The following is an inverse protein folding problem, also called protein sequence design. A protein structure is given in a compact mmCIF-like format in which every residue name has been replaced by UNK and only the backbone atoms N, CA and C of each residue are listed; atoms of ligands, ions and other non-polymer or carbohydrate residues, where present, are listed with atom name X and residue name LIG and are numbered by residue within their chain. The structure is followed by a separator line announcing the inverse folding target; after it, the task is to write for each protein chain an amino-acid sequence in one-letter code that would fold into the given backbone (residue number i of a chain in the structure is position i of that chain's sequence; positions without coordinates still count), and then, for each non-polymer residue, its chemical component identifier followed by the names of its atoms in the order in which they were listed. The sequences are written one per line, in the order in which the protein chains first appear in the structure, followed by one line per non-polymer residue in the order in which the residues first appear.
data_IF_681947685065
#
_entry.id   IF_681947685065
#
_cell.length_a   1.000
_cell.length_b   1.000
_cell.length_c   1.000
_cell.angle_alpha   90.00
_cell.angle_beta   90.00
_cell.angle_gamma   90.00
#
_symmetry.space_group_name_H-M   'P 1'
#
loop_
_entity.id
_entity.type
_entity.pdbx_description
1 polymer ?
#
# COMPACT_ATOMS: atom_id res chain seq x y z
N UNK A 1 -1.14 21.43 -30.27
CA UNK A 1 -2.11 21.47 -29.18
C UNK A 1 -1.98 21.16 -28.21
N UNK A 2 -2.41 21.62 -27.47
CA UNK A 2 -2.34 21.99 -25.86
C UNK A 2 -3.90 21.10 -25.34
N UNK A 3 -3.27 19.50 -25.29
CA UNK A 3 -4.78 18.94 -25.33
C UNK A 3 -4.75 18.87 -24.01
N UNK A 4 -6.51 19.72 -23.68
CA UNK A 4 -6.98 19.63 -22.37
C UNK A 4 -7.36 18.76 -21.96
N UNK A 5 -6.81 18.88 -20.53
CA UNK A 5 -7.17 17.88 -19.12
C UNK A 5 -7.98 17.50 -19.19
N UNK A 6 -8.51 15.89 -18.99
CA UNK A 6 -9.69 15.51 -18.96
C UNK A 6 -10.12 15.30 -17.70
N UNK A 7 -11.50 15.47 -17.54
CA UNK A 7 -12.07 15.34 -15.90
C UNK A 7 -11.26 14.78 -15.07
N UNK A 8 -10.92 13.52 -14.79
CA UNK A 8 -9.86 12.57 -14.24
C UNK A 8 -9.09 13.39 -13.69
N UNK A 9 -8.13 13.95 -15.15
CA UNK A 9 -7.02 14.13 -14.85
C UNK A 9 -6.70 15.52 -13.23
N UNK A 10 -7.87 16.46 -14.00
CA UNK A 10 -7.98 17.68 -12.70
C UNK A 10 -8.89 16.51 -11.22
N UNK A 11 -8.97 16.12 -11.26
CA UNK A 11 -9.89 14.95 -10.22
C UNK A 11 -8.43 14.41 -9.30
N UNK A 12 -7.43 14.18 -10.81
CA UNK A 12 -6.13 13.49 -9.89
C UNK A 12 -5.32 14.22 -9.09
N UNK A 13 -5.02 15.55 -10.12
CA UNK A 13 -4.23 16.44 -9.49
C UNK A 13 -4.57 17.08 -8.22
N UNK A 14 -5.67 17.28 -8.41
CA UNK A 14 -6.76 17.96 -7.05
C UNK A 14 -6.41 16.68 -5.90
N UNK A 15 -6.67 15.76 -5.81
CA UNK A 15 -6.59 14.97 -4.64
C UNK A 15 -5.17 14.64 -4.64
N UNK A 16 -4.04 14.38 -5.41
CA UNK A 16 -2.86 14.58 -5.38
C UNK A 16 -2.10 15.73 -4.63
N UNK A 17 -2.23 16.71 -5.12
CA UNK A 17 -2.39 18.31 -4.26
C UNK A 17 -2.77 18.00 -3.03
N UNK A 18 -3.78 17.93 -2.91
CA UNK A 18 -4.75 17.96 -1.20
C UNK A 18 -3.81 16.94 -0.24
N UNK A 19 -3.11 15.91 -0.90
CA UNK A 19 -2.51 14.87 0.23
C UNK A 19 -0.91 15.35 0.29
N UNK A 20 -0.41 15.98 -0.94
CA UNK A 20 1.16 17.10 -1.05
C UNK A 20 0.95 17.80 0.20
N UNK A 21 -0.49 18.56 0.00
CA UNK A 21 -0.40 19.37 1.50
C UNK A 21 -0.35 19.30 2.60
N UNK A 22 -1.30 18.07 3.29
CA UNK A 22 -1.69 17.24 3.98
C UNK A 22 0.07 16.73 4.58
N UNK A 23 0.40 16.66 3.76
CA UNK A 23 1.97 15.65 3.94
C UNK A 23 2.97 16.47 4.31
N UNK A 24 2.45 17.79 3.79
CA UNK A 24 3.47 19.00 4.55
C UNK A 24 3.09 19.45 6.37
N UNK A 25 2.04 19.54 6.08
CA UNK A 25 1.98 20.08 7.57
C UNK A 25 2.05 18.41 8.74
N UNK A 26 1.67 17.41 8.17
CA UNK A 26 1.99 16.52 8.90
C UNK A 26 3.40 16.00 8.91
N UNK A 27 4.48 16.33 7.92
CA UNK A 27 5.90 16.04 7.80
C UNK A 27 5.98 14.67 7.50
N UNK A 28 7.19 14.23 7.12
CA UNK A 28 7.47 12.49 6.84
C UNK A 28 7.52 11.50 7.23
N UNK A 29 7.73 11.88 8.27
CA UNK A 29 8.26 10.79 9.57
C UNK A 29 6.93 10.09 9.59
N UNK A 30 5.33 10.83 10.25
CA UNK A 30 4.21 11.09 10.30
C UNK A 30 3.61 10.10 9.33
N UNK A 31 3.68 10.27 8.06
CA UNK A 31 3.13 10.14 6.94
C UNK A 31 4.13 8.36 6.80
N UNK A 32 5.20 8.23 6.89
CA UNK A 32 5.75 7.33 6.81
C UNK A 32 5.10 6.08 7.82
N UNK A 33 5.20 6.76 9.42
CA UNK A 33 4.56 5.90 10.40
C UNK A 33 2.78 5.53 9.92
N UNK A 34 2.50 6.69 9.50
CA UNK A 34 0.79 6.45 9.00
C UNK A 34 0.67 5.25 8.32
N UNK A 35 1.36 5.35 7.00
CA UNK A 35 1.46 4.26 6.05
C UNK A 35 2.19 2.56 5.95
N UNK A 36 3.12 2.94 6.28
CA UNK A 36 4.14 1.54 6.95
C UNK A 36 3.51 0.56 8.05
N UNK A 37 3.06 1.08 8.81
CA UNK A 37 1.88 0.06 9.62
C UNK A 37 0.79 -1.05 8.77
N UNK A 38 0.72 -0.62 7.61
CA UNK A 38 -0.82 -0.98 6.79
C UNK A 38 0.53 -1.73 5.30
N UNK A 39 1.11 -1.42 4.94
CA UNK A 39 2.33 -2.29 4.08
C UNK A 39 2.66 -3.60 4.87
N UNK A 40 3.55 -3.22 5.90
CA UNK A 40 4.17 -4.04 6.74
C UNK A 40 3.16 -5.22 7.36
N UNK A 41 2.11 -5.04 8.06
CA UNK A 41 1.21 -6.14 8.36
C UNK A 41 0.65 -6.49 7.40
N UNK A 42 0.15 -6.02 6.33
CA UNK A 42 -0.46 -6.45 5.10
C UNK A 42 0.78 -8.33 4.71
N UNK A 43 1.84 -7.82 4.34
CA UNK A 43 2.73 -8.33 4.00
C UNK A 43 3.65 -9.49 5.04
N UNK A 44 3.37 -9.01 6.36
CA UNK A 44 3.27 -9.91 7.39
C UNK A 44 2.47 -11.43 7.66
N UNK A 45 1.22 -10.49 7.42
CA UNK A 45 0.25 -11.31 7.41
C UNK A 45 0.28 -12.13 5.82
N UNK A 46 0.49 -12.07 5.21
CA UNK A 46 0.75 -13.00 4.05
C UNK A 46 1.54 -13.79 4.16
N UNK A 47 2.64 -13.44 4.55
CA UNK A 47 4.23 -14.33 4.73
C UNK A 47 3.94 -15.18 5.63
N UNK A 48 2.98 -14.99 7.09
CA UNK A 48 3.04 -15.35 8.34
C UNK A 48 1.54 -16.16 8.76
N UNK A 49 0.84 -16.17 7.76
CA UNK A 49 -0.80 -16.98 8.01
C UNK A 49 -0.73 -17.82 8.09
N UNK A 50 0.02 -18.50 7.16
CA UNK A 50 -0.21 -20.81 6.84
C UNK A 50 0.32 -20.80 8.31
N UNK A 51 1.29 -19.83 9.19
CA UNK A 51 1.93 -20.88 10.56
C UNK A 51 0.82 -20.80 11.73
N UNK A 52 -0.22 -20.04 11.18
CA UNK A 52 -1.54 -19.50 12.80
C UNK A 52 -3.00 -20.36 11.96
N UNK A 53 -2.30 -21.51 10.77
CA UNK A 53 -3.79 -22.23 10.25
C UNK A 53 -4.29 -23.41 11.58
N UNK A 54 -3.30 -23.66 12.44
CA UNK A 54 -3.62 -24.95 13.21
C UNK A 54 -4.02 -24.51 14.23
N UNK A 55 -3.68 -22.84 15.09
CA UNK A 55 -4.43 -22.65 15.86
C UNK A 55 -5.82 -22.04 15.89
N UNK A 56 -6.08 -21.83 14.40
CA UNK A 56 -7.74 -21.48 13.65
C UNK A 56 -8.11 -22.80 13.54
N UNK A 57 -8.28 -23.38 12.96
CA UNK A 57 -8.52 -25.17 12.81
C UNK A 57 -9.12 -25.38 14.02
N UNK A 58 -8.67 -25.48 15.08
CA UNK A 58 -9.34 -25.89 16.42
C UNK A 58 -10.69 -25.39 16.89
N UNK A 59 -10.84 -23.90 16.39
CA UNK A 59 -11.96 -23.27 16.76
C UNK A 59 -12.95 -23.24 14.91
N UNK A 60 -12.57 -23.08 13.79
CA UNK A 60 -13.21 -23.02 12.86
C UNK A 60 -13.11 -24.25 11.94
N UNK A 61 -14.03 -24.96 11.33
CA UNK A 61 -14.17 -26.47 10.63
C UNK A 61 -14.07 -25.87 9.40
N UNK A 62 -14.33 -25.35 8.52
CA UNK A 62 -14.12 -24.73 7.41
C UNK A 62 -12.76 -24.31 6.56
N UNK A 63 -11.72 -25.02 6.08
CA UNK A 63 -10.63 -24.55 5.50
C UNK A 63 -10.74 -23.12 4.83
N UNK A 64 -11.42 -22.98 4.09
CA UNK A 64 -11.45 -21.29 3.56
C UNK A 64 -11.51 -20.45 4.38
N UNK A 65 -12.59 -20.52 5.39
CA UNK A 65 -12.24 -19.83 6.86
C UNK A 65 -11.14 -19.46 7.71
N UNK A 66 -10.41 -20.64 8.07
CA UNK A 66 -9.40 -20.29 8.46
C UNK A 66 -8.32 -19.80 7.84
N UNK A 67 -8.26 -19.54 6.69
CA UNK A 67 -6.94 -19.14 5.92
C UNK A 67 -7.80 -17.29 6.10
N UNK A 68 -9.03 -17.10 5.96
CA UNK A 68 -8.85 -15.97 5.99
C UNK A 68 -9.32 -15.74 7.73
N UNK A 69 -9.73 -16.07 8.80
CA UNK A 69 -9.63 -15.71 9.84
C UNK A 69 -7.99 -15.55 10.67
N UNK A 70 -6.96 -16.66 10.16
CA UNK A 70 -5.76 -16.40 10.50
C UNK A 70 -4.57 -15.73 9.51
N UNK A 71 -5.10 -15.14 8.35
CA UNK A 71 -4.79 -14.01 7.76
C UNK A 71 -5.26 -12.73 8.58
N UNK A 72 -6.69 -12.13 8.48
CA UNK A 72 -7.25 -11.44 9.41
C UNK A 72 -6.77 -10.97 11.09
N UNK A 73 -6.65 -11.85 11.91
CA UNK A 73 -5.94 -12.07 12.92
C UNK A 73 -4.71 -11.41 13.06
N UNK A 74 -4.20 -12.10 12.37
CA UNK A 74 -2.47 -11.67 11.72
C UNK A 74 -2.11 -10.51 11.41
N UNK A 75 -2.96 -10.11 10.31
CA UNK A 75 -2.94 -8.83 10.07
C UNK A 75 -3.27 -7.34 11.27
N UNK A 76 -4.31 -7.66 12.16
CA UNK A 76 -5.26 -6.93 13.32
C UNK A 76 -3.85 -6.81 13.98
N UNK A 77 -2.89 -7.86 15.17
CA UNK A 77 -1.68 -8.14 15.74
C UNK A 77 -1.02 -6.77 14.94
N UNK A 78 -0.63 -7.32 14.49
CA UNK A 78 0.58 -6.72 13.96
C UNK A 78 0.31 -5.70 13.58
N UNK A 79 -0.75 -5.30 12.55
CA UNK A 79 -1.22 -3.49 12.71
C UNK A 79 -1.39 -2.95 13.51
N UNK A 80 -2.03 -2.93 14.66
CA UNK A 80 -1.98 -2.48 15.71
C UNK A 80 -0.63 -2.15 16.59
N UNK A 81 0.22 -3.53 16.43
CA UNK A 81 1.71 -3.39 17.50
C UNK A 81 2.20 -2.49 16.63
N UNK A 82 2.62 -2.43 15.16
CA UNK A 82 3.34 -1.15 14.16
C UNK A 82 2.90 0.00 14.11
N UNK A 83 1.18 0.31 14.81
CA UNK A 83 0.71 1.17 14.68
C UNK A 83 1.21 2.37 16.04
N UNK A 84 0.95 1.48 16.67
CA UNK A 84 1.67 2.01 18.18
C UNK A 84 2.85 2.39 18.62
N UNK A 85 3.85 0.97 17.43
CA UNK A 85 4.99 1.71 17.64
C UNK A 85 5.59 2.82 16.97
N UNK A 86 4.74 2.82 16.10
CA UNK A 86 4.68 4.50 15.14
C UNK A 86 4.70 5.22 15.53
N UNK A 87 3.63 5.21 16.57
CA UNK A 87 3.41 6.75 17.48
C UNK A 87 4.38 7.03 17.98
N UNK A 88 5.23 6.13 18.69
CA UNK A 88 6.36 6.40 19.88
C UNK A 88 7.41 7.03 19.02
N UNK A 89 7.92 6.70 18.03
CA UNK A 89 9.35 6.70 17.24
C UNK A 89 8.65 8.07 16.54
N UNK A 90 7.54 8.34 16.50
CA UNK A 90 6.95 10.03 15.76
C UNK A 90 7.22 10.94 16.75
N UNK A 91 7.05 10.36 17.84
CA UNK A 91 7.08 11.70 19.20
C UNK A 91 8.54 12.30 19.20
N UNK A 92 9.35 11.02 19.14
CA UNK A 92 10.70 11.07 19.47
C UNK A 92 11.19 12.07 18.08
N UNK A 93 11.47 11.50 17.42
CA UNK A 93 12.07 12.29 16.23
C UNK A 93 11.61 13.90 15.82
N UNK A 94 10.39 14.23 16.37
CA UNK A 94 9.77 15.11 15.83
C UNK A 94 11.18 16.29 16.80
N UNK A 95 11.82 15.96 17.78
CA UNK A 95 12.55 16.60 18.72
C UNK A 95 13.78 17.13 18.11
N UNK A 96 14.12 17.14 16.48
CA UNK A 96 15.32 16.82 16.19
C UNK A 96 15.66 18.23 15.51
N UNK A 97 14.71 18.57 15.46
CA UNK A 97 14.93 20.41 14.51
C UNK A 97 14.53 20.71 13.11
N UNK A 98 14.93 19.36 12.68
CA UNK A 98 14.89 19.09 10.68
C UNK A 98 13.27 19.41 10.40
N UNK A 99 12.56 20.74 11.36
CA UNK A 99 10.88 20.54 10.67
C UNK A 99 10.58 20.74 9.19
N UNK A 100 11.75 21.85 8.46
CA UNK A 100 11.20 22.23 7.25
C UNK A 100 11.83 20.85 6.19
N UNK A 101 12.66 20.40 6.43
CA UNK A 101 13.22 19.26 5.21
C UNK A 101 12.29 18.13 5.69
N UNK A 102 11.63 17.55 7.18
CA UNK A 102 10.73 16.71 7.21
C UNK A 102 9.23 16.84 6.51
N UNK A 103 8.61 18.39 6.83
CA UNK A 103 7.73 18.78 5.50
C UNK A 103 7.92 18.64 4.47
N UNK A 104 9.08 19.31 3.40
CA UNK A 104 9.94 18.77 1.83
C UNK A 104 9.31 17.66 1.84
N UNK A 105 10.25 16.53 2.61
CA UNK A 105 9.81 15.15 2.12
C UNK A 105 9.16 14.65 2.32
N UNK A 106 7.86 15.31 3.60
CA UNK A 106 5.92 14.71 3.78
C UNK A 106 5.15 15.59 2.03
N UNK A 107 5.48 16.73 1.96
CA UNK A 107 4.78 16.80 0.79
C UNK A 107 5.45 15.45 -0.35
N UNK A 108 6.48 15.49 -0.60
CA UNK A 108 6.69 14.53 -1.45
C UNK A 108 6.15 12.87 -1.62
N UNK A 109 6.32 12.50 -0.56
CA UNK A 109 6.14 11.27 0.25
C UNK A 109 4.41 11.26 -0.01
N UNK A 110 3.64 12.28 0.71
CA UNK A 110 2.21 12.52 0.58
C UNK A 110 1.56 12.61 -1.26
N UNK A 111 2.19 12.75 -1.79
CA UNK A 111 2.11 13.00 -3.03
C UNK A 111 2.13 11.73 -3.88
N UNK A 112 3.07 10.91 -4.06
CA UNK A 112 3.70 10.04 -4.08
C UNK A 112 2.87 8.25 -3.43
N UNK A 113 2.18 8.37 -1.96
CA UNK A 113 1.03 7.62 -1.59
C UNK A 113 0.17 7.71 -2.29
N UNK A 114 -0.59 9.09 -2.64
CA UNK A 114 -1.30 9.27 -3.51
C UNK A 114 -1.85 9.18 -4.91
N UNK A 115 -0.65 9.12 -5.47
CA UNK A 115 -0.18 8.63 -6.97
C UNK A 115 -0.73 7.25 -6.54
N UNK A 116 0.28 6.43 -5.94
CA UNK A 116 0.34 5.12 -5.93
C UNK A 116 -1.03 4.34 -5.82
N UNK A 117 -2.05 4.79 -4.62
CA UNK A 117 -3.35 4.78 -4.42
C UNK A 117 -3.85 4.84 -5.67
N UNK A 118 -4.18 6.15 -6.29
CA UNK A 118 -4.97 6.44 -7.66
C UNK A 118 -4.64 5.23 -8.44
N UNK A 119 -3.71 4.87 -8.70
CA UNK A 119 -3.11 4.22 -10.02
C UNK A 119 -3.39 2.88 -9.27
N UNK A 120 -3.38 2.39 -8.61
CA UNK A 120 -4.14 1.35 -7.93
C UNK A 120 -5.63 1.03 -7.50
N UNK A 121 -5.92 2.04 -7.83
CA UNK A 121 -8.00 1.94 -8.00
C UNK A 121 -7.85 1.96 -9.96
N UNK A 122 -7.11 2.62 -10.68
CA UNK A 122 -7.44 2.95 -11.81
C UNK A 122 -6.64 1.71 -12.96
N UNK A 123 -6.05 1.08 -11.98
CA UNK A 123 -5.54 -0.47 -12.27
C UNK A 123 -6.41 -1.83 -12.43
N UNK A 124 -7.13 -1.76 -10.90
CA UNK A 124 -7.97 -2.52 -10.54
C UNK A 124 -9.50 -2.31 -11.64
N UNK A 125 -9.43 -0.91 -11.93
CA UNK A 125 -11.24 -1.13 -12.84
C UNK A 125 -10.52 -0.36 -14.01
N UNK A 126 -9.70 -0.85 -14.77
CA UNK A 126 -9.93 -0.27 -16.26
C UNK A 126 -10.47 -1.15 -17.17
N UNK A 127 -10.93 -2.21 -17.07
CA UNK A 127 -11.90 -2.73 -17.67
C UNK A 127 -13.60 -2.41 -17.64
N UNK A 128 -13.73 -1.20 -16.72
CA UNK A 128 -15.05 -0.85 -16.31
C UNK A 128 -14.85 0.95 -16.87
N UNK A 129 -13.43 1.57 -17.07
CA UNK A 129 -13.53 2.58 -17.49
C UNK A 129 -12.82 2.87 -18.84
N UNK A 130 -12.28 1.94 -19.61
CA UNK A 130 -12.75 1.34 -20.75
C UNK A 130 -13.40 1.54 -21.40
N UNK A 131 -14.85 1.95 -21.14
CA UNK A 131 -15.78 2.25 -21.21
C UNK A 131 -16.08 3.56 -22.15
N UNK A 132 -15.37 4.51 -21.42
CA UNK A 132 -15.65 6.00 -21.33
C UNK A 132 -14.34 6.46 -22.17
N UNK A 133 -14.85 7.70 -23.25
CA UNK A 133 -13.83 8.35 -23.83
C UNK A 133 -13.20 9.22 -22.65
N UNK A 134 -13.72 10.07 -22.11
CA UNK A 134 -12.94 10.82 -21.04
C UNK A 134 -11.93 10.14 -20.02
N UNK A 135 -11.87 8.88 -20.04
CA UNK A 135 -10.65 7.75 -19.02
C UNK A 135 -10.14 7.67 -20.35
N UNK A 136 -10.25 7.46 -21.91
CA UNK A 136 -9.25 6.91 -22.73
C UNK A 136 -8.15 8.37 -23.15
N UNK A 137 -8.81 9.39 -23.26
CA UNK A 137 -7.99 10.15 -23.17
C UNK A 137 -6.94 10.97 -22.60
N UNK A 138 -6.85 10.28 -21.16
CA UNK A 138 -6.65 10.75 -20.13
C UNK A 138 -5.16 10.52 -19.83
N UNK A 139 -4.24 11.66 -19.30
CA UNK A 139 -3.13 11.41 -19.06
C UNK A 139 -3.13 10.64 -17.57
N UNK A 140 -4.19 10.90 -16.94
CA UNK A 140 -4.34 9.55 -15.56
C UNK A 140 -4.50 8.21 -16.16
N UNK A 141 -5.06 7.81 -17.08
CA UNK A 141 -4.94 6.81 -17.74
C UNK A 141 -3.53 5.82 -17.75
N UNK A 142 -2.81 6.88 -18.78
CA UNK A 142 -1.33 6.80 -19.57
C UNK A 142 -0.39 6.72 -18.40
N UNK A 143 -0.58 7.00 -17.73
CA UNK A 143 0.63 7.34 -16.13
C UNK A 143 -0.20 6.16 -15.69
N UNK A 144 -0.90 5.90 -15.44
CA UNK A 144 -1.32 4.45 -14.37
C UNK A 144 -0.57 3.35 -15.11
N UNK A 145 -1.03 3.31 -16.29
CA UNK A 145 -0.64 1.99 -17.27
C UNK A 145 1.22 1.59 -17.02
N UNK A 146 1.46 2.93 -17.04
CA UNK A 146 2.63 3.14 -17.30
C UNK A 146 3.56 2.91 -15.76
N UNK A 147 3.12 3.28 -14.66
CA UNK A 147 3.54 2.91 -13.54
C UNK A 147 3.12 1.42 -12.71
N UNK A 148 2.03 0.89 -13.41
CA UNK A 148 1.86 -0.61 -13.08
C UNK A 148 3.04 -1.46 -13.82
N UNK A 149 3.42 -1.12 -15.16
CA UNK A 149 4.51 -1.62 -15.75
C UNK A 149 5.71 -1.44 -15.06
N UNK A 150 6.13 -0.68 -14.86
CA UNK A 150 7.04 -0.33 -13.93
C UNK A 150 7.19 -1.00 -12.41
N UNK A 151 6.48 -0.89 -11.80
CA UNK A 151 5.84 -1.82 -10.48
C UNK A 151 6.19 -3.48 -10.63
N UNK A 152 5.87 -3.57 -12.02
CA UNK A 152 5.05 -5.18 -11.71
C UNK A 152 6.59 -6.17 -11.54
N UNK A 153 7.79 -5.81 -12.39
CA UNK A 153 8.89 -6.75 -12.45
C UNK A 153 9.53 -6.70 -10.55
N UNK A 154 8.95 -5.75 -9.87
CA UNK A 154 9.04 -5.56 -8.71
C UNK A 154 8.57 -6.45 -7.62
N UNK A 155 7.21 -6.32 -8.15
CA UNK A 155 6.07 -7.31 -7.46
C UNK A 155 6.40 -8.82 -7.69
N UNK A 156 6.51 -8.96 -8.88
CA UNK A 156 7.03 -10.58 -9.33
C UNK A 156 8.09 -11.15 -8.62
N UNK A 157 9.27 -9.99 -8.94
CA UNK A 157 10.76 -10.86 -7.85
C UNK A 157 10.03 -10.76 -6.00
N UNK A 158 9.17 -9.63 -5.67
CA UNK A 158 9.13 -9.90 -3.98
C UNK A 158 8.23 -11.42 -3.87
N UNK A 159 7.52 -11.48 -4.89
CA UNK A 159 6.68 -12.57 -4.57
C UNK A 159 7.77 -13.84 -5.06
N UNK A 160 8.36 -13.83 -5.94
CA UNK A 160 9.05 -14.81 -5.72
C UNK A 160 10.27 -15.57 -4.78
N UNK A 161 10.45 -14.21 -3.82
CA UNK A 161 11.32 -13.98 -2.81
C UNK A 161 10.64 -14.65 -1.84
N UNK A 162 9.51 -14.20 -1.49
CA UNK A 162 8.41 -14.60 -0.23
C UNK A 162 7.91 -16.02 -0.66
N UNK A 163 8.19 -16.93 -1.83
CA UNK A 163 7.52 -18.14 -1.61
C UNK A 163 8.93 -19.08 -1.54
N UNK A 164 10.31 -18.48 -1.96
CA UNK A 164 11.46 -19.33 -1.54
C UNK A 164 11.85 -19.47 -0.16
N UNK A 165 11.00 -18.63 0.72
CA UNK A 165 11.34 -18.30 1.93
C UNK A 165 10.13 -19.35 2.81
N UNK A 166 8.99 -19.21 2.18
CA UNK A 166 8.02 -19.99 2.38
C UNK A 166 8.42 -21.81 2.42
N UNK A 167 8.68 -22.30 1.56
CA UNK A 167 9.47 -23.27 1.34
C UNK A 167 10.09 -23.58 2.00
N UNK A 168 11.55 -22.45 2.52
CA UNK A 168 12.59 -22.99 3.46
C UNK A 168 12.46 -23.01 4.73
N UNK A 169 11.68 -23.13 5.03
CA UNK A 169 11.30 -22.67 6.33
C UNK A 169 9.86 -23.80 6.84
N UNK A 170 9.57 -24.45 5.70
CA UNK A 170 8.17 -25.26 5.77
C UNK A 170 7.93 -26.54 5.09
N UNK A 171 9.08 -27.42 5.13
CA UNK A 171 8.48 -28.17 3.49
C UNK A 171 7.86 -29.14 3.48
N UNK A 172 6.87 -29.29 4.39
CA UNK A 172 5.45 -29.63 4.19
C UNK A 172 4.47 -29.22 4.16
N UNK A 173 4.22 -28.09 3.57
CA UNK A 173 3.28 -26.99 2.68
C UNK A 173 4.07 -27.07 1.38
N UNK A 174 3.48 -28.32 0.61
CA UNK A 174 3.43 -28.14 -0.54
C UNK A 174 2.07 -28.44 -1.40
N UNK A 175 1.35 -27.87 -1.58
CA UNK A 175 -0.03 -27.91 -1.96
C UNK A 175 0.16 -28.41 -3.34
#
# INVERSE_FOLDING_TARGET
MIETLSYIDWFSLTIIFIFAVMGFFNGFIKEVFSAAPWMLSLSLAWLYGPIFFPYVEVYVDASTWVNIFSFIALFLVCFIILKFTGVVFSRLISVIGLKFVDRLFGTFFGSLKMLAILTSVFVFNLNFFDKYQWWLDSYSRIYSIKFYELSQPIFEEWLENSEVILDKDNPEIKV
#
